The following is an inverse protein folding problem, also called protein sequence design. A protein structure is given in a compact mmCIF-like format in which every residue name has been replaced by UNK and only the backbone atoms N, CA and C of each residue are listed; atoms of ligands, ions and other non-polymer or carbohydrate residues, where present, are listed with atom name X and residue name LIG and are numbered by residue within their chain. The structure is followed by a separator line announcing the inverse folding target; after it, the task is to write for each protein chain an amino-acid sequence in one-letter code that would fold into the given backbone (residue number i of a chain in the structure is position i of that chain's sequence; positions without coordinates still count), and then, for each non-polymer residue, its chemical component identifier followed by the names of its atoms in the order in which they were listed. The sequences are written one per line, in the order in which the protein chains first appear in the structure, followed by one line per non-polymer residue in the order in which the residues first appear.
data_IF_824701562644
#
_entry.id   IF_824701562644
#
_cell.length_a   1.000
_cell.length_b   1.000
_cell.length_c   1.000
_cell.angle_alpha   90.00
_cell.angle_beta   90.00
_cell.angle_gamma   90.00
#
_symmetry.space_group_name_H-M   'P 1'
#
loop_
_entity.id
_entity.type
_entity.pdbx_description
1 polymer ?
#
# COMPACT_ATOMS: atom_id res chain seq x y z
N UNK A 1 -28.35 7.65 -4.36
CA UNK A 1 -26.91 7.05 -4.26
C UNK A 1 -26.71 6.37 -2.98
N UNK A 2 -26.09 4.91 -3.23
CA UNK A 2 -26.27 4.29 -2.38
C UNK A 2 -25.01 4.03 -1.29
N UNK A 3 -25.33 3.79 -0.30
CA UNK A 3 -23.84 3.58 0.82
C UNK A 3 -22.84 3.08 0.50
N UNK A 4 -22.65 2.48 -0.75
CA UNK A 4 -21.47 2.44 -0.86
C UNK A 4 -20.84 2.62 -2.11
N UNK A 5 -21.44 3.07 -2.98
CA UNK A 5 -21.35 4.53 -3.81
C UNK A 5 -20.44 5.58 -3.04
N UNK A 6 -20.76 6.00 -2.02
CA UNK A 6 -19.91 7.33 -1.50
C UNK A 6 -19.20 6.57 -0.45
N UNK A 7 -18.94 5.42 -0.19
CA UNK A 7 -17.74 5.03 0.63
C UNK A 7 -16.57 4.91 -0.31
N UNK A 8 -16.59 4.69 -1.42
CA UNK A 8 -15.74 4.54 -2.87
C UNK A 8 -15.30 5.91 -3.36
N UNK A 9 -16.49 6.63 -3.51
CA UNK A 9 -16.02 7.79 -3.84
C UNK A 9 -15.35 8.79 -2.66
N UNK A 10 -15.47 8.56 -1.56
CA UNK A 10 -14.22 9.13 -0.25
C UNK A 10 -13.16 8.50 -0.31
N UNK A 11 -13.49 7.33 -0.59
CA UNK A 11 -11.76 6.36 -0.55
C UNK A 11 -11.15 6.55 -1.44
N UNK A 12 -11.68 6.99 -2.63
CA UNK A 12 -10.85 7.27 -3.61
C UNK A 12 -10.00 8.88 -3.55
N UNK A 13 -11.64 9.65 -3.36
CA UNK A 13 -10.83 10.96 -3.62
C UNK A 13 -9.88 11.34 -2.21
N UNK A 14 -10.01 10.69 -1.03
CA UNK A 14 -8.63 10.63 0.25
C UNK A 14 -7.55 10.21 -0.23
N UNK A 15 -7.38 9.04 -1.30
CA UNK A 15 -6.36 8.47 -1.97
C UNK A 15 -5.53 8.85 -2.63
N UNK A 16 -6.52 9.71 -3.73
CA UNK A 16 -6.19 11.07 -4.63
C UNK A 16 -5.83 11.86 -3.73
N UNK A 17 -6.28 12.91 -3.09
CA UNK A 17 -5.47 13.64 -2.28
C UNK A 17 -4.44 13.71 -1.15
N UNK A 18 -4.06 12.37 -0.99
CA UNK A 18 -3.31 12.12 -0.46
C UNK A 18 -1.89 11.51 -1.10
N UNK A 19 -2.38 11.62 -2.69
CA UNK A 19 -1.22 11.10 -3.74
C UNK A 19 -0.84 12.42 -3.90
N UNK A 20 -1.56 13.65 -4.35
CA UNK A 20 -1.48 14.71 -4.57
C UNK A 20 -0.84 15.84 -3.56
N UNK A 21 -0.95 15.66 -2.35
CA UNK A 21 0.08 15.93 -1.00
C UNK A 21 1.57 15.14 -0.96
N UNK A 22 1.52 14.06 -0.81
CA UNK A 22 2.34 13.63 -0.73
C UNK A 22 3.60 13.37 -1.97
N UNK A 23 2.85 13.15 -3.17
CA UNK A 23 3.97 13.23 -4.55
C UNK A 23 4.63 11.66 -4.60
N UNK A 24 4.91 11.57 -6.02
CA UNK A 24 4.68 10.53 -6.49
C UNK A 24 6.06 9.70 -5.87
N UNK A 25 7.32 10.13 -6.04
CA UNK A 25 8.59 10.14 -5.31
C UNK A 25 8.37 9.63 -3.97
N UNK A 26 7.64 10.12 -3.36
CA UNK A 26 7.45 9.78 -1.80
C UNK A 26 6.57 8.55 -1.64
N UNK A 27 5.68 8.29 -2.61
CA UNK A 27 4.77 7.20 -2.69
C UNK A 27 5.96 5.56 -3.45
N UNK A 28 6.18 5.77 -4.10
CA UNK A 28 7.14 5.12 -4.93
C UNK A 28 8.36 4.78 -3.85
N UNK A 29 8.87 5.53 -3.19
CA UNK A 29 9.79 5.22 -2.00
C UNK A 29 9.31 4.75 -1.06
N UNK A 30 7.70 5.10 -0.61
CA UNK A 30 7.32 4.03 0.67
C UNK A 30 7.48 2.90 0.44
N UNK A 31 7.07 2.27 -0.77
CA UNK A 31 6.67 1.13 -1.65
C UNK A 31 7.95 0.24 -1.40
N UNK A 32 9.22 0.65 -1.83
CA UNK A 32 10.41 0.58 -1.94
C UNK A 32 10.99 0.30 -0.55
N UNK A 33 10.46 1.29 0.42
CA UNK A 33 11.45 1.29 1.52
C UNK A 33 10.54 -0.19 2.63
N UNK A 34 9.17 -0.60 2.51
CA UNK A 34 8.83 -1.81 3.10
C UNK A 34 9.40 -3.26 2.35
N UNK A 35 8.96 -2.93 0.64
CA UNK A 35 9.43 -4.19 -0.09
C UNK A 35 10.84 -4.86 0.00
N UNK A 36 11.77 -3.52 -0.52
CA UNK A 36 13.19 -3.81 0.05
C UNK A 36 13.58 -3.87 1.64
N UNK A 37 13.31 -3.05 2.57
CA UNK A 37 13.82 -3.33 3.82
C UNK A 37 12.88 -4.78 4.39
N UNK A 38 11.84 -5.47 4.16
CA UNK A 38 11.82 -6.91 4.30
C UNK A 38 12.52 -7.16 3.65
N UNK A 39 13.11 -7.44 2.69
CA UNK A 39 14.37 -8.49 1.66
C UNK A 39 15.89 -8.14 2.24
N UNK A 40 15.99 -6.71 2.62
CA UNK A 40 17.17 -5.90 3.34
C UNK A 40 17.44 -6.93 4.64
N UNK A 41 16.07 -6.79 5.75
CA UNK A 41 15.81 -7.33 6.77
C UNK A 41 16.37 -8.80 6.92
N UNK A 42 15.78 -9.99 5.99
CA UNK A 42 16.10 -11.32 5.99
C UNK A 42 17.35 -11.26 5.77
N UNK A 43 18.21 -10.58 4.79
CA UNK A 43 19.32 -10.70 4.43
C UNK A 43 20.48 -10.70 5.74
N UNK A 44 20.82 -9.18 6.33
CA UNK A 44 21.46 -8.71 7.29
C UNK A 44 20.93 -8.72 8.36
N UNK A 45 19.42 -9.40 8.91
CA UNK A 45 19.65 -9.54 10.23
C UNK A 45 20.30 -10.19 11.19
N UNK A 46 21.10 -11.63 10.47
CA UNK A 46 22.07 -12.14 11.38
C UNK A 46 23.48 -11.75 12.22
N UNK A 47 23.60 -10.42 11.07
CA UNK A 47 25.05 -9.67 11.60
C UNK A 47 25.00 -8.79 12.56
N UNK A 48 23.67 -8.57 12.48
CA UNK A 48 23.24 -7.49 13.48
C UNK A 48 23.09 -7.99 14.87
N UNK A 49 22.54 -9.06 15.12
CA UNK A 49 22.40 -10.21 16.25
C UNK A 49 23.73 -10.19 17.31
N UNK A 50 24.59 -10.11 16.81
CA UNK A 50 25.96 -9.93 17.44
C UNK A 50 25.79 -9.03 18.55
N UNK A 51 25.62 -8.21 17.76
CA UNK A 51 25.47 -6.30 18.55
C UNK A 51 24.62 -5.79 19.55
N UNK A 52 23.52 -6.91 19.31
CA UNK A 52 22.28 -6.43 20.09
C UNK A 52 21.79 -7.37 21.26
N UNK A 53 22.93 -8.66 21.43
CA UNK A 53 22.35 -9.63 22.09
C UNK A 53 22.64 -9.50 23.48
N UNK A 54 23.65 -8.56 23.65
CA UNK A 54 23.66 -7.94 25.39
C UNK A 54 22.81 -6.91 25.73
N UNK A 55 21.80 -6.51 24.93
CA UNK A 55 20.57 -5.76 25.18
C UNK A 55 18.95 -6.26 25.08
N UNK A 56 19.30 -7.53 24.56
CA UNK A 56 17.99 -8.13 24.26
C UNK A 56 17.94 -9.93 24.53
N UNK A 57 16.89 -9.62 25.29
CA UNK A 57 17.00 -11.20 25.52
C UNK A 57 16.64 -12.75 24.45
N UNK A 58 17.57 -13.41 24.59
CA UNK A 58 17.86 -14.12 23.92
C UNK A 58 16.80 -14.54 22.71
N UNK A 59 15.78 -15.22 23.22
CA UNK A 59 14.74 -15.35 22.29
C UNK A 59 14.11 -14.45 21.61
N UNK A 60 14.25 -13.24 22.02
CA UNK A 60 13.82 -12.17 21.27
C UNK A 60 14.61 -11.58 20.01
N UNK A 61 16.10 -11.41 20.44
CA UNK A 61 17.31 -11.30 19.89
C UNK A 61 17.07 -11.36 18.08
N UNK A 62 16.77 -12.21 17.68
CA UNK A 62 16.50 -12.01 15.88
C UNK A 62 15.21 -11.26 15.77
N UNK A 63 14.10 -11.57 16.01
CA UNK A 63 12.68 -10.41 15.74
C UNK A 63 13.47 -8.75 16.04
N UNK A 64 14.07 -8.88 16.76
CA UNK A 64 14.84 -7.45 17.29
C UNK A 64 15.22 -7.17 16.03
N UNK A 65 16.91 -7.93 15.94
CA UNK A 65 17.76 -7.87 14.48
C UNK A 65 16.90 -7.49 13.06
N UNK A 66 15.88 -7.96 13.29
CA UNK A 66 14.95 -7.98 12.30
C UNK A 66 14.34 -6.63 12.04
N UNK A 67 13.38 -6.48 13.03
CA UNK A 67 12.85 -5.47 13.15
C UNK A 67 14.05 -3.87 12.94
N UNK A 68 15.35 -4.18 13.94
CA UNK A 68 15.86 -2.90 13.49
C UNK A 68 16.71 -2.70 12.19
N UNK A 69 17.11 -3.57 11.22
CA UNK A 69 17.32 -3.65 10.48
C UNK A 69 16.37 -3.41 9.19
N UNK A 70 14.98 -3.31 9.00
CA UNK A 70 13.70 -2.81 8.60
C UNK A 70 13.64 -1.54 8.67
N UNK A 71 13.56 -0.96 9.74
CA UNK A 71 13.68 0.19 10.66
C UNK A 71 14.44 1.42 10.04
N UNK A 72 15.96 0.88 10.02
CA UNK A 72 16.95 1.53 9.46
C UNK A 72 16.69 1.91 7.86
N UNK A 73 16.72 0.32 7.29
CA UNK A 73 16.97 1.07 5.62
C UNK A 73 15.41 1.91 5.24
N UNK A 74 14.57 1.32 6.20
CA UNK A 74 13.27 2.30 6.01
C UNK A 74 13.47 3.45 6.02
N UNK A 75 14.13 3.80 6.89
CA UNK A 75 13.96 5.51 7.22
C UNK A 75 15.05 6.08 6.35
N UNK A 76 16.00 5.28 5.73
CA UNK A 76 17.53 5.66 4.88
C UNK A 76 16.50 6.32 3.04
N UNK A 77 15.95 5.16 2.63
CA UNK A 77 14.75 5.24 1.88
C UNK A 77 14.21 6.21 1.71
N UNK A 78 13.59 6.54 3.03
CA UNK A 78 12.60 7.72 3.13
C UNK A 78 13.03 8.73 3.43
N UNK A 79 14.16 8.85 3.63
CA UNK A 79 15.22 10.03 3.75
C UNK A 79 15.46 10.33 2.57
N UNK A 80 16.21 9.28 1.16
CA UNK A 80 16.29 10.26 -0.08
C UNK A 80 15.06 9.88 -0.55
N UNK A 81 13.87 9.50 -0.73
CA UNK A 81 12.74 10.12 -1.19
C UNK A 81 12.66 10.93 -0.62
N UNK A 82 12.55 11.75 0.15
CA UNK A 82 12.29 13.19 0.59
C UNK A 82 13.08 14.18 -0.07
N UNK A 83 14.90 13.57 -0.22
CA UNK A 83 15.81 14.73 -0.33
C UNK A 83 15.27 14.68 -2.40
N UNK A 84 15.16 13.72 -2.86
CA UNK A 84 14.42 13.19 -4.75
C UNK A 84 13.29 14.19 -4.54
N UNK A 85 12.01 14.37 -3.67
CA UNK A 85 11.46 15.40 -4.03
C UNK A 85 11.26 16.69 -3.87
N UNK A 86 12.43 17.08 -3.08
CA UNK A 86 13.00 18.31 -2.68
C UNK A 86 13.68 19.09 -3.67
N UNK A 87 14.21 18.34 -4.46
CA UNK A 87 15.30 18.11 -5.93
C UNK A 87 13.98 18.43 -6.76
N UNK A 88 13.36 17.75 -6.89
CA UNK A 88 11.95 17.80 -8.60
C UNK A 88 11.62 19.50 -7.89
N UNK A 89 10.97 20.07 -6.79
CA UNK A 89 10.30 20.80 -6.48
C UNK A 89 11.79 22.25 -7.05
N UNK A 90 12.91 22.16 -6.75
CA UNK A 90 13.72 23.49 -7.07
C UNK A 90 13.37 23.10 -8.82
N UNK A 91 13.50 22.12 -9.27
CA UNK A 91 13.89 22.25 -11.12
C UNK A 91 12.18 22.36 -11.39
N UNK A 92 11.02 22.91 -10.41
CA UNK A 92 10.25 23.07 -11.26
C UNK A 92 8.85 21.62 -11.30
N UNK A 93 9.86 20.70 -11.19
CA UNK A 93 8.67 19.57 -11.59
C UNK A 93 7.90 18.89 -10.56
N UNK A 94 7.83 19.82 -9.74
CA UNK A 94 6.89 19.63 -8.20
C UNK A 94 5.76 19.40 -8.68
N UNK A 95 5.08 20.17 -9.65
CA UNK A 95 3.98 19.75 -10.47
C UNK A 95 3.64 18.63 -10.78
N UNK A 96 4.53 18.25 -11.38
CA UNK A 96 4.38 16.71 -12.70
C UNK A 96 4.43 16.01 -11.28
N UNK A 97 5.04 16.11 -9.94
CA UNK A 97 5.12 14.87 -9.27
C UNK A 97 3.87 14.59 -8.63
N UNK A 98 3.46 15.75 -8.12
CA UNK A 98 2.37 15.83 -7.60
C UNK A 98 0.62 15.22 -8.61
N UNK A 99 0.64 15.77 -9.87
CA UNK A 99 -0.04 14.75 -10.75
C UNK A 99 0.25 13.58 -10.50
N UNK A 100 1.21 12.90 -10.85
CA UNK A 100 1.81 11.57 -11.13
C UNK A 100 1.33 10.94 -9.29
N UNK A 101 1.55 11.91 -8.38
CA UNK A 101 0.97 10.50 -7.14
C UNK A 101 -0.23 10.93 -7.05
N UNK A 102 -1.27 11.78 -7.40
CA UNK A 102 -2.72 11.72 -7.80
C UNK A 102 -2.77 10.22 -8.71
N UNK A 103 -2.52 9.90 -9.41
CA UNK A 103 -2.47 8.86 -10.51
C UNK A 103 -1.89 7.94 -9.85
N UNK A 104 -1.32 7.86 -8.99
CA UNK A 104 -0.50 6.56 -8.24
C UNK A 104 -1.62 6.26 -6.98
N UNK A 105 -2.28 7.55 -6.54
CA UNK A 105 -2.99 7.35 -5.34
C UNK A 105 -4.28 6.70 -5.96
N UNK A 106 -5.05 7.26 -6.96
CA UNK A 106 -5.90 5.95 -7.68
C UNK A 106 -5.89 4.46 -7.92
N UNK A 107 -4.46 4.79 -8.59
CA UNK A 107 -4.19 3.42 -8.38
C UNK A 107 -4.38 2.56 -7.26
N UNK A 108 -4.00 2.67 -6.48
CA UNK A 108 -3.84 2.32 -5.38
C UNK A 108 -5.09 1.98 -4.84
N UNK A 109 -6.20 3.01 -4.79
CA UNK A 109 -7.34 2.86 -4.51
C UNK A 109 -8.39 1.83 -5.43
N UNK A 110 -7.95 2.02 -6.41
CA UNK A 110 -8.48 1.21 -7.42
C UNK A 110 -8.13 -0.57 -6.84
N UNK A 111 -6.90 -0.76 -7.07
CA UNK A 111 -6.18 -2.12 -6.56
C UNK A 111 -7.20 -2.39 -4.59
N UNK A 112 -6.82 -1.34 -3.53
CA UNK A 112 -7.26 -1.91 -2.31
C UNK A 112 -9.11 -2.13 -2.80
N UNK A 113 -9.82 -1.28 -3.23
CA UNK A 113 -10.88 -1.88 -3.53
C UNK A 113 -11.69 -2.86 -4.17
N UNK A 114 -10.62 -3.57 -5.09
CA UNK A 114 -10.60 -4.77 -5.30
C UNK A 114 -10.59 -5.86 -4.70
N UNK A 115 -9.17 -5.53 -4.07
CA UNK A 115 -9.22 -6.62 -2.83
C UNK A 115 -10.21 -7.06 -2.23
N UNK A 116 -11.04 -6.31 -1.54
CA UNK A 116 -11.98 -5.91 -0.53
C UNK A 116 -12.75 -6.52 -1.56
N UNK A 117 -13.21 -6.22 -2.24
CA UNK A 117 -14.57 -6.84 -3.24
C UNK A 117 -13.99 -8.30 -3.53
N UNK A 118 -12.83 -8.65 -4.07
CA UNK A 118 -12.72 -9.78 -3.91
C UNK A 118 -12.28 -10.96 -2.52
N UNK A 119 -12.04 -10.55 -1.38
CA UNK A 119 -12.26 -10.87 -0.42
C UNK A 119 -13.89 -11.46 0.24
N UNK A 120 -14.47 -10.36 -0.06
CA UNK A 120 -16.00 -10.32 0.10
C UNK A 120 -16.66 -11.35 -0.69
N UNK A 121 -16.55 -11.27 -1.97
CA UNK A 121 -17.03 -12.28 -2.88
C UNK A 121 -16.66 -13.73 -2.35
N UNK A 122 -15.27 -14.05 -2.14
CA UNK A 122 -14.90 -15.26 -1.57
C UNK A 122 -15.44 -16.09 -0.52
N UNK A 123 -15.66 -14.83 0.98
CA UNK A 123 -16.02 -15.23 2.15
C UNK A 123 -18.03 -15.15 1.63
N UNK A 124 -18.68 -14.34 0.78
CA UNK A 124 -19.55 -14.89 0.36
C UNK A 124 -19.79 -16.09 -0.49
N UNK A 125 -19.20 -17.05 -1.10
CA UNK A 125 -19.65 -17.78 -1.39
C UNK A 125 -19.35 -19.21 -0.45
N UNK A 126 -18.24 -18.83 0.51
CA UNK A 126 -18.06 -19.71 1.24
C UNK A 126 -19.17 -19.80 2.45
N UNK A 127 -19.71 -19.06 2.57
CA UNK A 127 -21.02 -18.56 3.25
C UNK A 127 -22.19 -18.66 3.45
N UNK A 128 -22.51 -18.08 2.22
CA UNK A 128 -24.02 -18.27 1.54
C UNK A 128 -24.81 -17.19 2.03
N UNK A 129 -24.50 -16.23 2.46
CA UNK A 129 -25.41 -15.01 2.32
C UNK A 129 -25.62 -14.18 1.22
N UNK A 130 -27.14 -13.27 1.72
CA UNK A 130 -27.32 -12.68 0.63
C UNK A 130 -26.94 -11.25 0.79
N UNK A 131 -26.96 -10.46 -0.47
CA UNK A 131 -26.09 -9.16 -0.26
C UNK A 131 -27.06 -8.35 0.43
N UNK A 132 -26.63 -7.01 0.42
CA UNK A 132 -27.54 -6.37 1.83
C UNK A 132 -27.62 -5.34 0.64
N UNK A 133 -29.18 -4.49 0.54
CA UNK A 133 -29.72 -3.57 -0.39
C UNK A 133 -28.63 -2.65 -0.85
N UNK A 134 -27.86 -2.06 -0.02
CA UNK A 134 -26.77 -1.07 0.09
C UNK A 134 -25.42 -1.93 -0.82
N UNK A 135 -25.47 -2.50 -1.05
CA UNK A 135 -24.56 -3.29 -2.42
C UNK A 135 -25.27 -3.41 -3.50
N UNK A 136 -26.78 -4.25 -3.16
CA UNK A 136 -27.49 -4.78 -4.71
C UNK A 136 -27.26 -3.12 -5.30
N UNK A 137 -28.01 -2.25 -4.78
CA UNK A 137 -28.61 -1.13 -5.46
C UNK A 137 -27.20 -0.02 -5.96
N UNK A 138 -25.83 -0.49 -5.88
CA UNK A 138 -24.80 0.30 -5.78
C UNK A 138 -24.02 0.06 -7.54
N UNK A 139 -24.53 1.18 -8.01
CA UNK A 139 -23.74 1.18 -9.62
C UNK A 139 -21.90 1.05 -9.59
N UNK A 140 -21.39 1.04 -8.36
CA UNK A 140 -19.88 0.86 -8.44
C UNK A 140 -19.39 -0.66 -8.37
N UNK A 141 -20.52 -1.36 -7.56
CA UNK A 141 -20.21 -2.58 -7.21
C UNK A 141 -19.93 -3.59 -8.32
N UNK A 142 -21.14 -3.54 -9.67
CA UNK A 142 -20.24 -4.32 -10.91
C UNK A 142 -19.05 -3.77 -11.36
N UNK A 143 -19.10 -2.32 -11.63
CA UNK A 143 -17.32 -2.12 -12.00
C UNK A 143 -16.53 -2.40 -10.98
N UNK A 144 -16.39 -2.95 -9.57
CA UNK A 144 -15.71 -3.41 -8.85
C UNK A 144 -15.62 -5.21 -9.42
N UNK A 145 -16.52 -5.79 -9.29
CA UNK A 145 -16.47 -6.93 -9.56
C UNK A 145 -15.95 -7.38 -11.39
N UNK A 146 -15.92 -6.10 -12.30
CA UNK A 146 -15.01 -6.53 -13.38
C UNK A 146 -13.81 -6.05 -12.93
N UNK A 147 -13.12 -5.35 -12.12
CA UNK A 147 -12.17 -5.45 -12.04
C UNK A 147 -11.40 -6.21 -11.14
N UNK A 148 -12.24 -7.24 -10.60
CA UNK A 148 -12.11 -8.40 -9.64
C UNK A 148 -11.78 -9.51 -10.45
N UNK A 149 -12.27 -9.93 -11.64
CA UNK A 149 -12.86 -10.73 -12.84
C UNK A 149 -10.96 -10.83 -13.59
N UNK A 150 -10.92 -9.23 -13.84
CA UNK A 150 -9.30 -8.86 -14.48
C UNK A 150 -8.34 -9.47 -13.67
N UNK A 151 -8.27 -9.20 -12.17
CA UNK A 151 -7.46 -9.27 -11.34
C UNK A 151 -6.93 -10.96 -10.87
N UNK A 152 -8.14 -11.34 -11.41
CA UNK A 152 -8.46 -13.16 -11.20
C UNK A 152 -7.72 -13.62 -12.51
N UNK A 153 -7.86 -13.23 -13.55
CA UNK A 153 -7.28 -13.46 -14.86
C UNK A 153 -5.91 -13.32 -15.15
N UNK A 154 -5.42 -12.33 -13.72
CA UNK A 154 -3.98 -12.31 -14.30
C UNK A 154 -3.35 -13.39 -12.87
N UNK A 155 -4.15 -13.92 -12.10
CA UNK A 155 -3.24 -15.13 -11.27
C UNK A 155 -3.91 -16.14 -11.40
N UNK A 156 -2.44 -16.91 -12.09
CA UNK A 156 -2.66 -18.14 -12.83
C UNK A 156 -2.99 -19.45 -11.43
N UNK A 157 -3.98 -19.79 -11.70
CA UNK A 157 -4.39 -21.09 -10.92
C UNK A 157 -3.91 -22.27 -10.29
#
# INVERSE_FOLDING_TARGET
MVGLDLVVVVFCAFLLAKGIWKGFVKEIAGIVAVIGGVAVSFLFHAQIQPHISSFVAEKYVQLASYVLVFLGFYLIVMLVGKLLDKILRSIFLGGINRVLGAVFGLIKACFWLTLITFSYTKVQLGIGFSHPLWVTDSMCYPFLLDLVSIGESLIPA
#
